data_IF_177545268775
#
_entry.id   IF_177545268775
#
_cell.length_a   1.000
_cell.length_b   1.000
_cell.length_c   1.000
_cell.angle_alpha   90.00
_cell.angle_beta   90.00
_cell.angle_gamma   90.00
#
_symmetry.space_group_name_H-M   'P 1'
#
loop_
_entity.id
_entity.type
_entity.pdbx_description
1 polymer ?
#
# COMPACT_ATOMS: atom_id res chain seq x y z
N UNK A 1 17.91 5.86 -14.87
CA UNK A 1 18.47 5.21 -13.78
C UNK A 1 19.02 6.45 -12.94
N UNK A 2 19.51 7.43 -13.35
CA UNK A 2 19.90 8.33 -12.34
C UNK A 2 18.47 9.43 -12.06
N UNK A 3 17.75 9.44 -12.45
CA UNK A 3 16.46 10.39 -11.86
C UNK A 3 15.74 9.35 -10.93
N UNK A 4 16.03 8.04 -10.89
CA UNK A 4 15.31 7.08 -9.57
C UNK A 4 15.49 7.21 -8.56
N UNK A 5 16.93 7.61 -8.00
CA UNK A 5 17.67 7.62 -7.14
C UNK A 5 17.46 8.97 -6.50
N UNK A 6 17.58 10.07 -6.72
CA UNK A 6 17.24 11.07 -6.25
C UNK A 6 15.62 11.41 -5.96
N UNK A 7 14.75 10.99 -6.61
CA UNK A 7 12.81 10.67 -6.36
C UNK A 7 12.90 9.97 -5.04
N UNK A 8 13.43 8.89 -4.75
CA UNK A 8 13.61 8.07 -3.99
C UNK A 8 14.36 8.24 -2.93
N UNK A 9 15.52 9.33 -2.21
CA UNK A 9 15.88 10.17 -1.78
C UNK A 9 15.18 11.01 -1.21
N UNK A 10 13.87 11.67 -1.59
CA UNK A 10 13.56 12.67 -1.37
C UNK A 10 12.12 11.98 -1.39
N UNK A 11 11.65 10.64 -1.60
CA UNK A 11 10.28 10.22 -0.66
C UNK A 11 11.02 9.68 0.86
N UNK A 12 12.02 9.14 0.84
CA UNK A 12 12.20 8.59 2.06
C UNK A 12 12.49 9.63 3.21
N UNK A 13 12.98 11.03 2.77
CA UNK A 13 13.08 11.97 3.69
C UNK A 13 11.47 12.60 4.46
N UNK A 14 10.93 13.05 2.98
CA UNK A 14 9.55 13.19 3.24
C UNK A 14 8.70 11.96 4.41
N UNK A 15 8.97 10.82 4.08
CA UNK A 15 8.73 9.50 5.08
C UNK A 15 9.20 9.99 6.49
N UNK A 16 10.73 10.38 6.61
CA UNK A 16 11.22 10.83 8.03
C UNK A 16 10.65 12.10 8.72
N UNK A 17 10.16 13.22 7.68
CA UNK A 17 9.60 14.29 8.15
C UNK A 17 8.10 14.26 8.89
N UNK A 18 7.36 13.00 7.80
CA UNK A 18 5.89 12.92 8.37
C UNK A 18 5.68 11.96 9.23
N UNK A 19 6.86 11.37 9.86
CA UNK A 19 6.75 10.18 11.01
C UNK A 19 6.97 11.49 12.55
N UNK A 20 5.66 10.95 12.92
CA UNK A 20 5.48 11.55 14.67
C UNK A 20 6.65 11.06 15.41
N UNK A 21 6.82 12.16 16.66
CA UNK A 21 8.23 11.26 17.23
C UNK A 21 7.85 10.36 17.78
N UNK A 22 8.78 9.27 17.62
CA UNK A 22 9.01 8.04 17.70
C UNK A 22 9.71 7.89 19.43
N UNK A 23 9.08 7.72 20.15
CA UNK A 23 9.39 7.09 21.66
C UNK A 23 10.26 5.93 21.53
N UNK A 24 11.58 5.96 22.40
CA UNK A 24 12.54 4.69 22.73
C UNK A 24 11.44 3.50 22.75
N UNK A 25 10.27 3.66 23.37
CA UNK A 25 9.60 1.79 23.20
C UNK A 25 8.55 1.87 22.35
N UNK A 26 9.02 2.45 21.32
CA UNK A 26 8.08 2.40 19.22
C UNK A 26 9.43 1.55 18.68
N UNK A 27 10.56 1.55 18.81
CA UNK A 27 11.60 1.10 17.83
C UNK A 27 10.87 -0.19 17.11
N UNK A 28 10.95 -1.54 17.81
CA UNK A 28 10.11 -2.71 18.07
C UNK A 28 8.99 -2.50 16.60
N UNK A 29 8.06 -1.50 16.76
CA UNK A 29 6.98 -1.50 15.56
C UNK A 29 7.65 -0.34 14.33
N UNK A 30 8.53 -0.06 14.30
CA UNK A 30 9.49 0.58 13.41
C UNK A 30 9.82 -0.46 12.74
N UNK A 31 10.87 -1.24 13.24
CA UNK A 31 10.86 -2.51 12.24
C UNK A 31 10.06 -3.37 11.73
N UNK A 32 9.27 -4.01 12.50
CA UNK A 32 7.99 -4.27 11.74
C UNK A 32 7.59 -3.33 10.41
N UNK A 33 7.33 -1.96 11.04
CA UNK A 33 6.39 -1.46 9.71
C UNK A 33 7.46 -1.47 8.54
N UNK A 34 8.40 -1.71 8.79
CA UNK A 34 9.70 -1.86 7.34
C UNK A 34 9.58 -2.97 7.11
N UNK A 35 9.99 -3.89 7.88
CA UNK A 35 9.83 -5.39 7.01
C UNK A 35 8.67 -5.72 6.62
N UNK A 36 7.40 -4.72 6.59
CA UNK A 36 5.78 -5.30 6.06
C UNK A 36 6.04 -4.78 4.72
N UNK A 37 6.91 -3.50 4.52
CA UNK A 37 6.75 -3.06 3.47
C UNK A 37 7.74 -3.61 2.46
N UNK A 38 8.81 -3.88 2.95
CA UNK A 38 9.49 -4.60 2.38
C UNK A 38 8.82 -6.25 1.64
N UNK A 39 8.21 -6.49 2.72
CA UNK A 39 7.23 -7.69 2.38
C UNK A 39 5.86 -7.93 1.16
N UNK A 40 5.51 -6.58 1.48
CA UNK A 40 4.52 -6.05 0.37
C UNK A 40 5.41 -5.67 -1.04
N UNK A 41 6.12 -4.99 -1.14
CA UNK A 41 6.92 -4.75 -2.54
C UNK A 41 7.28 -5.91 -2.89
N UNK A 42 8.06 -6.89 -2.26
CA UNK A 42 8.28 -8.57 -2.75
C UNK A 42 7.04 -8.87 -3.32
N UNK A 43 5.67 -9.09 -2.55
CA UNK A 43 4.42 -9.93 -3.11
C UNK A 43 3.79 -9.06 -3.94
N UNK A 44 4.07 -8.08 -4.33
CA UNK A 44 3.96 -6.81 -5.26
C UNK A 44 4.31 -7.09 -6.80
N UNK A 45 5.88 -7.27 -6.47
CA UNK A 45 6.84 -7.33 -8.03
C UNK A 45 6.24 -8.97 -8.11
N UNK A 46 6.02 -10.30 -7.55
CA UNK A 46 5.71 -11.59 -7.17
C UNK A 46 4.46 -11.56 -8.50
N UNK A 47 3.42 -10.89 -7.23
CA UNK A 47 1.97 -10.47 -7.79
C UNK A 47 2.08 -10.08 -9.51
N UNK A 48 2.13 -9.10 -10.24
CA UNK A 48 3.01 -8.85 -10.98
C UNK A 48 3.76 -9.61 -12.22
N UNK A 49 4.19 -10.41 -11.68
CA UNK A 49 4.87 -11.71 -12.83
C UNK A 49 4.07 -12.48 -12.66
N UNK A 50 3.08 -13.27 -11.90
CA UNK A 50 2.10 -14.20 -11.67
C UNK A 50 1.04 -13.90 -12.29
N UNK A 51 0.25 -12.71 -12.19
CA UNK A 51 -0.89 -12.21 -13.06
C UNK A 51 -1.38 -12.45 -14.12
N UNK A 52 -0.05 -11.97 -15.28
CA UNK A 52 -0.46 -12.05 -16.49
C UNK A 52 -0.72 -13.71 -16.79
N UNK A 53 -0.21 -15.03 -16.12
CA UNK A 53 -0.28 -16.19 -16.07
C UNK A 53 -1.31 -16.58 -14.96
N UNK A 54 -2.73 -15.83 -14.53
CA UNK A 54 -3.37 -16.58 -13.68
C UNK A 54 -5.00 -15.45 -13.61
N UNK A 55 -5.91 -16.31 -13.69
CA UNK A 55 -7.13 -15.80 -14.07
C UNK A 55 -7.00 -14.64 -12.73
N UNK A 56 -7.52 -13.40 -12.65
CA UNK A 56 -7.87 -12.82 -11.85
C UNK A 56 -8.68 -13.27 -10.19
N UNK A 57 -9.90 -13.75 -10.66
CA UNK A 57 -10.34 -14.66 -9.42
C UNK A 57 -9.65 -15.57 -8.74
N UNK A 58 -8.71 -16.31 -9.60
CA UNK A 58 -7.80 -17.50 -8.89
C UNK A 58 -6.70 -16.71 -7.94
N UNK A 59 -6.09 -15.52 -8.55
CA UNK A 59 -5.07 -14.64 -7.68
C UNK A 59 -5.83 -14.38 -6.11
N UNK A 60 -7.44 -13.64 -6.74
CA UNK A 60 -7.71 -13.52 -5.57
C UNK A 60 -7.98 -14.43 -4.42
N UNK A 61 -8.60 -15.42 -4.93
CA UNK A 61 -8.88 -16.41 -4.48
C UNK A 61 -7.61 -17.34 -3.03
N UNK A 62 -6.30 -17.16 -3.64
CA UNK A 62 -5.38 -17.81 -3.35
C UNK A 62 -4.86 -16.58 -2.35
N UNK A 63 -4.54 -15.73 -2.01
CA UNK A 63 -4.41 -14.29 -1.27
C UNK A 63 -5.99 -14.21 -0.24
N UNK A 64 -6.83 -14.42 -0.75
CA UNK A 64 -7.71 -14.18 0.68
C UNK A 64 -7.79 -15.69 0.99
N UNK A 65 -7.54 -16.72 0.92
CA UNK A 65 -7.45 -17.91 1.25
C UNK A 65 -6.04 -18.03 2.49
N UNK A 66 -5.08 -17.66 1.84
CA UNK A 66 -3.88 -17.35 3.03
C UNK A 66 -4.20 -16.54 3.85
N UNK A 67 -4.50 -15.07 3.11
CA UNK A 67 -5.52 -14.16 4.75
C UNK A 67 -5.98 -15.10 5.86
N UNK A 68 -7.20 -15.93 5.07
CA UNK A 68 -7.96 -16.80 6.04
C UNK A 68 -6.72 -17.66 7.14
N UNK A 69 -6.76 -18.43 6.25
CA UNK A 69 -5.39 -19.33 6.83
C UNK A 69 -4.16 -18.36 8.46
N UNK A 70 -4.27 -17.38 7.57
CA UNK A 70 -2.77 -16.74 8.70
C UNK A 70 -3.78 -16.56 9.96
N UNK A 71 -5.04 -15.56 9.70
CA UNK A 71 -5.52 -15.19 10.45
C UNK A 71 -6.50 -16.34 11.44
N UNK A 72 -6.81 -17.47 10.87
CA UNK A 72 -7.27 -18.88 11.51
C UNK A 72 -6.17 -19.26 12.45
N UNK A 73 -5.21 -19.43 12.05
CA UNK A 73 -4.10 -19.84 12.82
C UNK A 73 -3.61 -19.02 13.87
N UNK A 74 -3.57 -17.75 13.89
CA UNK A 74 -3.28 -16.90 14.57
C UNK A 74 -4.62 -16.78 15.68
N UNK A 75 -5.84 -16.93 15.57
CA UNK A 75 -7.21 -17.32 16.31
C UNK A 75 -7.23 -18.74 17.28
N UNK A 76 -6.78 -20.16 16.73
CA UNK A 76 -5.94 -21.00 17.37
C UNK A 76 -4.77 -21.20 18.46
N UNK A 77 -3.79 -20.63 18.05
CA UNK A 77 -2.85 -20.26 18.82
C UNK A 77 -2.91 -19.75 19.94
N UNK A 78 -3.83 -18.71 20.26
CA UNK A 78 -4.03 -17.41 20.75
C UNK A 78 -2.97 -17.14 21.77
N UNK A 79 -2.12 -16.31 20.91
CA UNK A 79 -1.42 -15.89 21.24
C UNK A 79 -1.55 -14.68 22.59
N UNK A 80 -1.17 -14.94 24.37
CA UNK A 80 -0.95 -14.25 25.45
C UNK A 80 -0.53 -12.67 25.11
N UNK A 81 -1.57 -11.42 25.27
CA UNK A 81 -1.76 -10.45 24.78
C UNK A 81 -2.32 -9.63 23.27
N UNK A 82 -2.86 -10.77 22.73
CA UNK A 82 -3.87 -10.50 21.71
C UNK A 82 -5.39 -10.69 22.22
N UNK A 83 -6.23 -10.00 22.16
CA UNK A 83 -7.63 -10.43 22.28
C UNK A 83 -8.15 -10.93 21.28
N UNK A 84 -8.61 -12.59 21.23
CA UNK A 84 -8.95 -13.01 20.21
C UNK A 84 -10.28 -13.15 20.30
N UNK A 85 -10.87 -12.70 21.22
CA UNK A 85 -12.23 -13.14 20.98
C UNK A 85 -13.04 -12.26 20.19
N UNK A 86 -14.02 -13.15 19.66
CA UNK A 86 -14.93 -12.59 18.56
C UNK A 86 -15.83 -11.57 19.04
N UNK A 87 -16.42 -10.45 18.88
CA UNK A 87 -17.82 -9.75 19.30
C UNK A 87 -18.90 -10.17 18.77
N UNK A 88 -19.80 -10.48 20.08
CA UNK A 88 -21.02 -11.01 19.60
C UNK A 88 -22.10 -10.07 19.31
N UNK A 89 -21.58 -8.63 19.18
CA UNK A 89 -22.57 -7.86 19.08
C UNK A 89 -22.65 -7.51 17.31
N UNK A 90 -24.10 -7.62 16.66
CA UNK A 90 -24.46 -7.76 15.51
C UNK A 90 -23.81 -5.93 14.89
N UNK A 91 -23.79 -5.12 15.84
CA UNK A 91 -23.23 -4.03 15.78
C UNK A 91 -21.67 -3.78 14.10
N UNK A 92 -20.97 -4.60 15.05
CA UNK A 92 -19.48 -4.60 14.50
C UNK A 92 -19.71 -5.39 13.19
N UNK A 93 -20.63 -6.34 13.16
CA UNK A 93 -20.60 -7.51 11.68
C UNK A 93 -21.12 -6.47 10.51
N UNK A 94 -21.53 -5.90 10.60
CA UNK A 94 -22.11 -4.79 9.36
C UNK A 94 -21.21 -3.56 9.34
N UNK A 95 -20.16 -3.40 9.76
CA UNK A 95 -18.91 -2.36 9.14
C UNK A 95 -17.80 -3.44 8.65
N UNK A 96 -17.90 -4.45 9.42
CA UNK A 96 -16.43 -5.66 9.15
C UNK A 96 -17.22 -5.82 7.66
N UNK A 97 -18.19 -6.43 7.75
CA UNK A 97 -18.77 -6.90 6.50
C UNK A 97 -18.64 -5.09 4.69
N UNK A 98 -18.53 -4.38 5.38
CA UNK A 98 -18.78 -3.09 4.45
C UNK A 98 -16.61 -2.98 4.34
N UNK A 99 -15.90 -3.70 5.30
CA UNK A 99 -14.66 -3.20 4.88
C UNK A 99 -14.04 -4.50 4.30
N UNK A 100 -14.71 -5.60 4.52
CA UNK A 100 -14.51 -6.82 4.02
C UNK A 100 -14.34 -6.46 2.53
N UNK A 101 -15.59 -6.27 2.40
CA UNK A 101 -15.76 -6.73 0.79
C UNK A 101 -15.80 -5.55 -0.26
N UNK A 102 -15.75 -3.94 0.58
CA UNK A 102 -15.87 -3.31 -0.48
C UNK A 102 -14.30 -2.54 -0.06
N UNK A 103 -13.42 -2.65 0.71
CA UNK A 103 -12.30 -2.03 1.27
C UNK A 103 -11.05 -3.07 0.86
N UNK A 104 -11.42 -4.63 1.06
CA UNK A 104 -10.56 -5.27 0.88
C UNK A 104 -10.65 -6.17 -0.68
N UNK A 105 -12.00 -6.84 -0.63
CA UNK A 105 -12.01 -7.84 -1.71
C UNK A 105 -12.33 -6.72 -2.92
N UNK A 106 -12.94 -5.78 -2.93
CA UNK A 106 -13.42 -5.18 -3.66
C UNK A 106 -12.08 -4.11 -4.57
N UNK A 107 -11.37 -3.64 -3.60
CA UNK A 107 -10.10 -2.92 -3.68
C UNK A 107 -9.07 -3.76 -4.21
N UNK A 108 -8.64 -5.03 -3.74
CA UNK A 108 -7.77 -5.87 -4.32
C UNK A 108 -8.17 -6.39 -5.31
N UNK A 109 -9.48 -6.61 -5.71
CA UNK A 109 -9.67 -7.07 -7.04
C UNK A 109 -9.48 -5.95 -8.47
N UNK A 110 -9.57 -4.44 -7.86
CA UNK A 110 -9.75 -3.27 -8.83
C UNK A 110 -7.86 -3.04 -8.79
N UNK A 111 -7.09 -3.62 -7.66
CA UNK A 111 -5.79 -3.33 -7.76
C UNK A 111 -5.05 -3.92 -8.64
N UNK A 112 -5.60 -5.25 -8.80
CA UNK A 112 -4.96 -6.86 -9.51
C UNK A 112 -5.51 -6.48 -10.75
N UNK A 113 -6.76 -6.17 -11.11
CA UNK A 113 -7.29 -5.50 -12.36
C UNK A 113 -6.42 -4.92 -13.09
N UNK A 114 -6.20 -3.58 -12.44
CA UNK A 114 -5.21 -2.27 -12.68
C UNK A 114 -3.86 -2.61 -12.92
N UNK A 115 -2.66 -3.57 -11.89
CA UNK A 115 -1.60 -4.15 -11.68
C UNK A 115 -1.49 -4.80 -13.30
N UNK A 116 -2.16 -5.88 -13.66
CA UNK A 116 -2.37 -6.92 -15.23
C UNK A 116 -2.48 -5.19 -16.16
N UNK A 117 -2.72 -4.76 -16.06
CA UNK A 117 -2.71 -3.42 -17.65
C UNK A 117 -1.91 -2.75 -17.65
N UNK A 118 -1.11 -1.92 -16.58
CA UNK A 118 -0.15 -0.98 -16.57
C UNK A 118 1.44 -1.43 -15.90
N UNK A 119 1.11 -2.55 -14.89
CA UNK A 119 2.70 -3.61 -14.00
C UNK A 119 2.48 -2.68 -12.79
N UNK A 120 3.08 -3.16 -12.07
CA UNK A 120 3.49 -3.27 -10.43
C UNK A 120 3.76 -1.90 -10.45
N UNK A 121 4.99 -1.12 -10.92
CA UNK A 121 5.70 0.20 -11.37
C UNK A 121 4.37 1.34 -11.22
N UNK A 122 4.07 1.17 -12.37
CA UNK A 122 2.79 2.21 -12.38
C UNK A 122 1.65 2.14 -11.57
N UNK A 123 1.46 0.42 -11.23
CA UNK A 123 0.33 0.89 -10.01
C UNK A 123 0.60 1.15 -8.51
N UNK A 124 1.89 1.40 -8.25
CA UNK A 124 2.53 1.85 -7.29
C UNK A 124 2.71 3.17 -7.51
N UNK A 125 2.59 3.73 -8.47
CA UNK A 125 2.57 5.25 -8.59
C UNK A 125 1.45 5.88 -8.48
N UNK A 126 0.57 5.22 -8.85
CA UNK A 126 -1.37 5.47 -9.21
C UNK A 126 -1.36 5.42 -7.79
N UNK A 127 -0.81 4.77 -6.84
CA UNK A 127 -1.50 4.10 -5.30
C UNK A 127 -0.85 5.10 -4.34
N UNK A 128 0.24 5.91 -4.66
CA UNK A 128 0.42 7.11 -4.31
C UNK A 128 -0.90 7.96 -3.55
N UNK A 129 -1.82 8.34 -4.80
CA UNK A 129 -3.15 8.69 -4.89
C UNK A 129 -3.42 8.67 -3.24
N UNK A 130 -3.31 7.52 -2.89
CA UNK A 130 -4.08 6.53 -1.73
C UNK A 130 -3.62 7.68 -0.63
N UNK A 131 -2.65 8.52 -0.41
CA UNK A 131 -1.82 8.83 0.71
C UNK A 131 -2.76 10.49 1.16
N UNK A 132 -3.15 10.65 -0.70
CA UNK A 132 -3.57 12.40 -0.65
C UNK A 132 -5.18 12.26 -0.43
N UNK A 133 -5.95 10.74 -0.63
CA UNK A 133 -6.95 10.55 -0.37
C UNK A 133 -7.14 10.32 1.22
N UNK A 134 -6.61 9.56 1.66
CA UNK A 134 -6.90 8.98 2.96
C UNK A 134 -6.47 10.45 4.00
N UNK A 135 -5.55 10.74 3.56
CA UNK A 135 -4.72 12.38 4.40
C UNK A 135 -6.21 13.88 4.36
N UNK A 136 -6.88 13.52 3.49
CA UNK A 136 -7.96 14.51 3.45
C UNK A 136 -9.11 13.59 4.11
N UNK A 137 -9.40 12.52 3.87
CA UNK A 137 -10.22 12.14 4.53
C UNK A 137 -10.55 12.40 6.18
N UNK A 138 -9.43 11.75 6.62
CA UNK A 138 -8.63 11.63 8.06
C UNK A 138 -8.53 13.39 8.37
N UNK A 139 -8.00 14.46 7.80
CA UNK A 139 -8.51 15.35 8.02
C UNK A 139 -9.93 15.97 8.34
N UNK A 140 -11.13 15.90 7.22
CA UNK A 140 -12.41 15.84 7.00
C UNK A 140 -13.34 14.99 8.08
N UNK A 141 -12.92 14.05 8.08
CA UNK A 141 -13.82 12.88 9.02
C UNK A 141 -13.06 12.41 10.38
N UNK A 142 -11.98 12.50 11.04
CA UNK A 142 -11.58 12.54 12.15
C UNK A 142 -10.91 13.91 12.42
N UNK A 143 -11.22 14.92 12.30
CA UNK A 143 -10.46 16.43 12.49
C UNK A 143 -9.32 16.25 12.74
N UNK A 144 -8.25 15.28 12.54
CA UNK A 144 -7.15 15.52 12.59
C UNK A 144 -5.76 16.75 12.14
N UNK A 145 -5.74 17.14 12.85
CA UNK A 145 -4.51 18.16 12.65
C UNK A 145 -3.06 18.06 12.50
N UNK A 146 -2.67 17.79 11.15
CA UNK A 146 -1.68 17.92 10.51
C UNK A 146 -0.52 19.42 10.82
N UNK A 147 0.69 18.97 11.52
CA UNK A 147 1.58 19.71 12.15
C UNK A 147 2.54 19.68 10.83
N UNK A 148 3.19 21.36 10.82
CA UNK A 148 3.68 21.72 9.82
C UNK A 148 4.73 20.48 9.22
N UNK A 149 5.47 19.90 9.62
CA UNK A 149 6.79 19.13 9.66
C UNK A 149 5.75 18.12 8.53
N UNK A 150 4.24 17.35 9.41
CA UNK A 150 4.02 16.05 8.41
C UNK A 150 3.16 16.84 7.01
N UNK A 151 2.75 17.83 7.26
CA UNK A 151 2.51 18.65 5.59
C UNK A 151 3.85 18.77 4.35
N UNK A 152 4.70 19.03 4.90
CA UNK A 152 6.15 19.17 3.99
C UNK A 152 6.25 18.06 3.73
N UNK A 153 6.69 17.10 4.95
CA UNK A 153 6.82 15.38 4.60
C UNK A 153 5.87 14.58 3.90
N UNK A 154 4.50 15.19 3.47
CA UNK A 154 3.74 14.76 2.43
C UNK A 154 3.63 15.25 1.41
N UNK A 155 4.21 16.90 1.60
CA UNK A 155 4.15 17.15 0.37
C UNK A 155 5.52 16.77 -0.43
N UNK A 156 6.61 16.37 0.08
CA UNK A 156 7.85 15.68 -0.21
C UNK A 156 7.67 14.68 -1.24
N UNK A 157 7.00 14.08 -0.24
CA UNK A 157 6.90 12.62 -0.95
C UNK A 157 6.07 12.74 -1.98
N UNK A 158 4.92 13.35 -2.21
CA UNK A 158 4.06 13.58 -3.56
C UNK A 158 5.06 14.32 -4.76
N UNK A 159 5.82 14.88 -4.39
CA UNK A 159 7.00 15.99 -5.42
C UNK A 159 7.70 14.43 -5.84
N UNK A 160 8.35 13.71 -5.02
CA UNK A 160 9.05 12.94 -5.14
C UNK A 160 8.68 11.67 -6.41
N UNK A 161 7.49 11.98 -6.22
CA UNK A 161 6.38 10.43 -7.23
C UNK A 161 6.27 11.38 -8.17
N UNK A 162 5.62 12.54 -8.26
CA UNK A 162 5.14 13.12 -8.81
C UNK A 162 6.30 13.32 -10.15
N UNK A 163 7.69 13.69 -9.83
CA UNK A 163 8.78 13.55 -10.88
C UNK A 163 9.26 12.20 -11.03
N UNK A 164 8.81 11.11 -10.91
CA UNK A 164 9.44 9.99 -10.87
C UNK A 164 8.45 9.27 -11.89
N UNK A 165 6.99 9.63 -11.78
CA UNK A 165 6.09 9.64 -12.96
C UNK A 165 6.58 10.48 -14.45
N UNK A 166 6.99 11.65 -14.12
CA UNK A 166 6.63 12.46 -15.64
C UNK A 166 8.32 11.56 -16.11
N UNK A 167 9.64 11.40 -15.17
CA UNK A 167 10.65 10.63 -15.46
C UNK A 167 10.30 9.50 -16.38
N UNK A 168 9.52 8.35 -15.78
CA UNK A 168 9.12 7.49 -16.13
C UNK A 168 8.41 7.45 -17.77
N UNK A 169 7.27 8.31 -18.30
CA UNK A 169 6.42 8.98 -19.07
C UNK A 169 7.49 9.38 -20.37
N UNK A 170 8.61 10.47 -19.85
CA UNK A 170 8.98 10.57 -20.73
C UNK A 170 10.20 9.68 -21.51
N UNK A 171 10.96 8.69 -20.43
CA UNK A 171 11.67 7.19 -20.92
C UNK A 171 10.56 6.51 -21.89
N UNK A 172 9.46 6.65 -21.50
CA UNK A 172 8.47 6.19 -22.39
C UNK A 172 8.46 6.63 -24.05
N UNK A 173 8.01 7.31 -23.77
CA UNK A 173 8.01 8.30 -25.33
C UNK A 173 9.76 8.34 -26.05
N UNK A 174 10.63 8.17 -25.34
CA UNK A 174 12.09 7.92 -26.66
C UNK A 174 12.38 6.96 -26.55
N UNK A 175 11.62 5.77 -26.47
CA UNK A 175 11.82 4.52 -26.73
C UNK A 175 11.76 4.20 -28.70
N UNK A 176 12.48 3.97 -29.35
CA UNK A 176 11.94 3.44 -30.67
C UNK A 176 10.86 2.91 -30.98
N UNK A 177 10.05 3.13 -31.75
CA UNK A 177 8.73 2.31 -32.34
C UNK A 177 8.73 1.16 -32.60
N UNK A 178 10.11 0.37 -32.80
CA UNK A 178 10.59 -1.17 -33.49
C UNK A 178 10.44 -2.08 -32.13
N UNK A 179 9.93 -2.06 -31.16
CA UNK A 179 9.61 -2.85 -30.21
C UNK A 179 8.16 -3.08 -29.89
N UNK A 180 7.39 -2.57 -30.47
CA UNK A 180 5.89 -2.85 -30.37
C UNK A 180 5.18 -3.98 -31.92
N UNK A 181 6.25 -4.46 -32.07
CA UNK A 181 5.78 -5.11 -33.54
C UNK A 181 6.50 -7.06 -33.29
#
# INVERSE_FOLDING_TARGET
PTIIWPCLATTIIGVILSASDVSGGQMKGLIFIVAGAFAWAFYSVLASAVMPRAELTTGLMMVFAGAGFSFSVIWLLNPSGLPTTMPYVANVWLPALEIGLVGTIGAMGIFFAGMNRIGASKSAVIQTWEVLVAGLTGMFFLHQQFTFRQVLGGALILGGVLLLTRAEIKRGENLPQSVHA
#
